data_IF_690340731394
#
_entry.id   IF_690340731394
#
_cell.length_a   1.000
_cell.length_b   1.000
_cell.length_c   1.000
_cell.angle_alpha   90.00
_cell.angle_beta   90.00
_cell.angle_gamma   90.00
#
_symmetry.space_group_name_H-M   'P 1'
#
loop_
_entity.id
_entity.type
_entity.pdbx_description
1 polymer ?
#
# COMPACT_ATOMS: atom_id res chain seq x y z
N UNK A 1 7.84 7.95 -6.45
CA UNK A 1 6.69 7.25 -5.81
C UNK A 1 6.36 6.70 -6.67
N UNK A 2 5.57 6.71 -7.74
CA UNK A 2 5.17 6.30 -9.37
C UNK A 2 6.17 5.04 -9.37
N UNK A 3 7.71 5.16 -9.60
CA UNK A 3 8.66 4.23 -9.63
C UNK A 3 8.67 2.85 -9.11
N UNK A 4 8.43 3.42 -7.12
CA UNK A 4 7.88 1.81 -6.48
C UNK A 4 6.72 1.43 -6.72
N UNK A 5 5.83 1.93 -6.93
CA UNK A 5 4.17 1.70 -6.95
C UNK A 5 4.65 0.84 -8.94
N UNK A 6 5.01 0.91 -9.71
CA UNK A 6 5.48 0.01 -10.90
C UNK A 6 6.13 -1.13 -10.49
N UNK A 7 6.98 -1.09 -9.43
CA UNK A 7 7.94 -2.18 -9.30
C UNK A 7 7.17 -3.00 -8.28
N UNK A 8 5.90 -2.61 -7.36
CA UNK A 8 5.13 -3.67 -6.61
C UNK A 8 4.20 -4.14 -7.54
N UNK A 9 3.97 -3.15 -8.54
CA UNK A 9 2.89 -4.05 -9.82
C UNK A 9 3.46 -4.85 -10.68
N UNK A 10 4.89 -4.93 -11.15
CA UNK A 10 5.62 -5.79 -11.71
C UNK A 10 5.80 -7.05 -10.81
N UNK A 11 6.08 -6.73 -9.58
CA UNK A 11 6.34 -8.24 -8.61
C UNK A 11 4.72 -8.65 -8.49
N UNK A 12 3.96 -8.30 -8.25
CA UNK A 12 2.59 -8.82 -8.25
C UNK A 12 2.40 -9.47 -9.81
N UNK A 13 2.50 -8.90 -10.84
CA UNK A 13 2.06 -9.50 -11.79
C UNK A 13 2.93 -10.59 -12.02
N UNK A 14 3.66 -11.09 -11.41
CA UNK A 14 4.84 -11.80 -11.80
C UNK A 14 5.00 -12.73 -10.70
N UNK A 15 4.08 -12.64 -9.96
CA UNK A 15 3.79 -13.54 -9.00
C UNK A 15 5.16 -14.01 -7.73
N UNK A 16 6.22 -12.63 -8.04
CA UNK A 16 7.27 -12.75 -7.06
C UNK A 16 6.45 -12.06 -5.53
N UNK A 17 7.93 -12.01 -4.75
CA UNK A 17 7.80 -11.34 -3.53
C UNK A 17 7.69 -9.84 -3.72
N UNK A 18 6.95 -9.09 -3.02
CA UNK A 18 6.76 -7.81 -3.20
C UNK A 18 6.68 -7.12 -1.95
N UNK A 19 6.90 -7.75 -1.04
CA UNK A 19 6.87 -7.36 0.57
C UNK A 19 7.99 -5.83 0.75
N UNK A 20 8.82 -6.70 0.17
CA UNK A 20 10.48 -5.49 0.22
C UNK A 20 9.79 -3.98 -0.51
N UNK A 21 9.45 -4.24 -1.47
CA UNK A 21 8.94 -2.92 -2.31
C UNK A 21 7.81 -2.51 -1.48
N UNK A 22 7.14 -2.97 -1.26
CA UNK A 22 5.74 -2.35 -0.88
C UNK A 22 6.07 -1.85 0.38
N UNK A 23 7.13 -2.00 1.43
CA UNK A 23 7.33 -1.27 2.49
C UNK A 23 8.33 0.00 1.91
N UNK A 24 9.21 0.11 0.91
CA UNK A 24 9.69 1.18 0.21
C UNK A 24 8.82 2.60 -0.08
N UNK A 25 7.45 1.76 -0.68
CA UNK A 25 6.34 2.37 -1.39
C UNK A 25 5.33 3.44 0.02
N UNK A 26 5.63 2.40 0.76
CA UNK A 26 4.84 3.06 2.01
C UNK A 26 5.59 3.99 2.93
N UNK A 27 6.71 3.60 2.68
CA UNK A 27 7.56 4.60 3.27
C UNK A 27 7.86 5.65 2.37
N UNK A 28 7.86 5.46 1.32
CA UNK A 28 8.12 7.05 0.76
C UNK A 28 6.34 7.96 0.67
N UNK A 29 5.20 7.35 0.91
CA UNK A 29 4.17 8.04 0.86
C UNK A 29 4.39 8.57 2.35
N UNK A 30 4.61 8.25 3.06
CA UNK A 30 4.61 8.48 4.44
C UNK A 30 5.43 9.69 4.59
N UNK A 31 6.63 9.62 4.03
CA UNK A 31 7.81 10.65 3.73
C UNK A 31 7.24 11.92 3.11
N UNK A 32 6.89 11.71 2.29
CA UNK A 32 5.81 12.95 1.28
C UNK A 32 4.73 13.83 1.72
N UNK A 33 4.24 13.48 3.13
CA UNK A 33 3.58 13.72 3.75
C UNK A 33 4.24 15.64 4.38
N UNK A 34 5.19 15.26 4.29
CA UNK A 34 6.04 16.28 5.35
C UNK A 34 5.90 16.58 7.05
N UNK A 35 4.70 15.57 7.55
CA UNK A 35 4.34 15.59 8.79
C UNK A 35 5.13 15.00 9.55
N UNK A 36 5.52 16.15 10.81
CA UNK A 36 6.59 15.32 11.94
C UNK A 36 6.07 14.08 13.00
N UNK A 37 4.48 13.80 12.58
CA UNK A 37 4.59 12.63 13.41
C UNK A 37 4.08 11.27 12.89
N UNK A 38 4.05 11.69 11.46
CA UNK A 38 3.63 10.41 10.55
C UNK A 38 4.98 9.66 10.25
N UNK A 39 6.15 9.72 10.61
CA UNK A 39 7.25 8.92 10.27
C UNK A 39 7.63 7.93 11.58
N UNK A 40 6.25 8.80 12.69
CA UNK A 40 6.49 7.61 13.91
C UNK A 40 5.49 6.19 13.16
N UNK A 41 5.05 6.72 12.87
CA UNK A 41 3.65 5.52 12.08
C UNK A 41 4.24 4.79 11.28
N UNK A 42 5.37 4.86 10.91
CA UNK A 42 6.38 4.10 9.71
C UNK A 42 6.41 2.49 10.01
N UNK A 43 7.59 1.99 11.44
CA UNK A 43 7.33 1.17 11.82
C UNK A 43 6.12 0.55 11.83
N UNK A 44 5.37 1.07 12.47
CA UNK A 44 3.76 0.09 12.05
C UNK A 44 3.39 -0.10 11.38
N UNK A 45 3.41 0.38 10.21
CA UNK A 45 2.94 0.44 8.72
C UNK A 45 4.03 -0.78 8.21
N UNK A 46 5.05 -0.76 8.42
CA UNK A 46 6.24 -1.87 7.64
C UNK A 46 6.22 -2.72 8.58
N UNK A 47 5.84 -2.91 10.00
CA UNK A 47 5.50 -4.50 10.44
C UNK A 47 4.39 -4.76 10.28
N UNK A 48 3.19 -4.51 9.63
CA UNK A 48 1.90 -5.11 8.55
C UNK A 48 1.99 -5.50 7.72
N UNK A 49 3.22 -5.09 6.89
CA UNK A 49 2.88 -5.60 5.19
C UNK A 49 3.12 -6.67 5.45
N UNK A 50 4.54 -7.39 6.05
CA UNK A 50 4.60 -9.03 6.06
C UNK A 50 3.34 -9.43 6.12
N UNK A 51 3.18 -9.39 7.57
CA UNK A 51 1.85 -9.84 8.11
C UNK A 51 0.42 -10.47 7.24
N UNK A 52 0.55 -8.47 6.54
CA UNK A 52 -0.53 -8.92 5.40
C UNK A 52 -0.68 -9.74 4.52
N UNK A 53 0.46 -9.53 3.94
CA UNK A 53 0.65 -10.42 2.65
C UNK A 53 0.99 -12.02 3.09
N UNK A 54 1.27 -12.28 3.84
CA UNK A 54 1.24 -13.68 4.58
C UNK A 54 -0.14 -14.24 5.05
N UNK A 55 -1.02 -13.65 5.35
CA UNK A 55 -2.59 -13.66 5.82
C UNK A 55 -3.43 -14.21 4.68
N UNK A 56 -2.59 -13.34 3.19
CA UNK A 56 -3.70 -13.17 2.28
C UNK A 56 -3.14 -14.50 1.22
N UNK A 57 -2.02 -15.30 1.31
CA UNK A 57 -1.12 -15.94 0.30
C UNK A 57 -0.82 -14.93 -0.66
N UNK A 58 -0.70 -13.64 -0.50
CA UNK A 58 0.19 -12.86 -1.49
C UNK A 58 -0.91 -12.50 -2.71
N UNK A 59 -2.48 -13.35 -2.56
CA UNK A 59 -3.34 -13.16 -3.96
C UNK A 59 -3.81 -12.31 -4.47
N UNK A 60 -3.50 -10.78 -3.66
CA UNK A 60 -4.63 -9.43 -4.09
C UNK A 60 -3.78 -8.62 -4.86
N UNK A 61 -3.52 -9.48 -6.47
CA UNK A 61 -2.80 -8.57 -7.28
C UNK A 61 -3.38 -7.47 -7.75
N UNK A 62 -5.00 -7.68 -8.07
CA UNK A 62 -5.95 -6.44 -8.58
C UNK A 62 -6.34 -4.91 -7.52
N UNK A 63 -6.87 -5.63 -6.74
CA UNK A 63 -7.31 -4.56 -5.61
C UNK A 63 -6.14 -3.68 -5.14
N UNK A 64 -4.51 -4.36 -4.87
CA UNK A 64 -3.26 -3.65 -4.46
C UNK A 64 -3.07 -2.64 -5.22
N UNK A 65 -2.81 -3.43 -6.22
CA UNK A 65 -2.65 -2.79 -8.20
C UNK A 65 -3.47 -1.14 -8.32
N UNK A 66 -4.40 -1.31 -7.81
CA UNK A 66 -5.66 -0.57 -8.01
C UNK A 66 -5.26 0.43 -7.24
N UNK A 67 -5.58 -0.31 -5.81
CA UNK A 67 -5.11 1.05 -5.00
C UNK A 67 -4.24 1.99 -4.59
N UNK A 68 -3.09 1.13 -4.89
CA UNK A 68 -1.82 1.90 -4.83
C UNK A 68 -1.52 2.58 -5.86
N UNK A 69 -2.41 2.17 -7.33
CA UNK A 69 -2.42 3.55 -8.57
C UNK A 69 -3.20 4.98 -8.19
N UNK A 70 -4.28 4.37 -7.51
CA UNK A 70 -5.23 5.74 -7.27
C UNK A 70 -4.31 6.86 -5.96
N UNK A 71 -4.00 5.85 -4.94
CA UNK A 71 -3.12 7.00 -4.22
C UNK A 71 -2.00 7.36 -4.62
N UNK A 72 -1.06 6.77 -5.81
CA UNK A 72 -0.01 7.10 -6.06
C UNK A 72 -0.44 8.79 -7.11
N UNK A 73 -1.95 8.10 -8.00
CA UNK A 73 -2.09 9.06 -8.78
C UNK A 73 -2.59 10.92 -8.18
N UNK A 74 -3.47 9.87 -7.19
CA UNK A 74 -4.39 11.91 -6.34
C UNK A 74 -3.00 12.61 -5.48
N UNK A 75 -1.67 11.62 -5.20
CA UNK A 75 -0.63 12.08 -4.60
C UNK A 75 0.26 13.03 -5.74
N UNK A 76 0.32 12.70 -7.04
CA UNK A 76 1.00 13.08 -8.50
C UNK A 76 0.48 14.05 -8.55
N UNK A 77 -0.91 14.43 -8.53
CA UNK A 77 -2.01 15.21 -8.80
C UNK A 77 -2.06 16.33 -7.63
N UNK A 78 -1.46 16.42 -6.82
CA UNK A 78 -1.03 17.09 -5.50
C UNK A 78 -2.62 17.37 -5.02
N UNK A 79 -3.56 16.66 -4.82
CA UNK A 79 -4.90 16.01 -4.54
C UNK A 79 -5.15 15.39 -2.92
N UNK A 80 -4.73 16.16 -1.69
CA UNK A 80 -4.65 15.71 -0.56
C UNK A 80 -5.86 14.89 -0.31
N UNK A 81 -7.20 15.64 -0.92
CA UNK A 81 -8.57 14.83 -0.36
C UNK A 81 -8.73 13.85 -1.18
N UNK A 82 -8.49 12.85 -2.67
CA UNK A 82 -8.68 12.21 -3.35
C UNK A 82 -6.89 10.96 -2.40
N UNK A 83 -6.27 11.25 -2.09
CA UNK A 83 -5.47 10.84 -1.96
C UNK A 83 -5.82 10.00 -0.49
N UNK A 84 -6.53 10.92 0.29
CA UNK A 84 -6.70 10.50 1.89
C UNK A 84 -8.24 9.34 1.32
N UNK A 85 -8.88 9.54 0.63
CA UNK A 85 -10.37 9.07 0.20
C UNK A 85 -9.44 7.77 -0.50
N UNK A 86 -8.51 7.61 -1.22
CA UNK A 86 -7.70 6.72 -1.74
C UNK A 86 -7.54 5.34 -0.53
N UNK A 87 -6.40 6.29 0.07
CA UNK A 87 -5.93 5.64 1.21
C UNK A 87 -6.84 4.93 1.87
N UNK A 88 -7.91 5.65 2.37
CA UNK A 88 -9.03 5.12 3.38
C UNK A 88 -9.71 3.87 2.83
N UNK A 89 -10.05 4.05 1.58
CA UNK A 89 -9.96 2.73 0.51
C UNK A 89 -9.54 1.45 0.34
N UNK A 90 -8.17 1.95 0.43
CA UNK A 90 -6.90 0.65 0.33
C UNK A 90 -7.35 0.06 1.74
N UNK A 91 -7.05 0.50 3.03
CA UNK A 91 -7.56 0.15 4.03
C UNK A 91 -8.89 -0.61 4.68
N UNK A 92 -10.08 -0.11 4.07
CA UNK A 92 -11.08 -0.77 3.47
C UNK A 92 -11.03 -2.07 3.30
N UNK A 93 -10.71 -2.16 1.98
CA UNK A 93 -10.41 -3.37 1.41
C UNK A 93 -9.56 -4.31 1.82
N UNK A 94 -8.32 -3.88 2.87
CA UNK A 94 -7.16 -4.14 3.58
C UNK A 94 -7.89 -5.37 4.14
N UNK A 95 -8.87 -4.82 5.70
CA UNK A 95 -9.34 -5.26 6.45
C UNK A 95 -10.58 -6.09 5.98
N UNK A 96 -11.17 -5.96 4.87
CA UNK A 96 -12.48 -7.07 4.04
C UNK A 96 -11.72 -8.11 4.31
N UNK A 97 -10.53 -7.96 3.39
CA UNK A 97 -9.58 -9.59 3.23
C UNK A 97 -8.82 -10.58 4.22
N UNK A 98 -8.86 -9.50 5.45
CA UNK A 98 -8.04 -10.42 6.31
C UNK A 98 -9.25 -10.76 7.07
N UNK A 99 -10.44 -10.36 7.04
CA UNK A 99 -11.64 -10.97 7.46
C UNK A 99 -12.06 -12.91 7.09
N UNK A 100 -12.02 -12.36 5.24
CA UNK A 100 -12.14 -13.95 4.25
C UNK A 100 -11.10 -14.70 4.93
N UNK A 101 -9.41 -14.29 4.87
CA UNK A 101 -8.70 -15.06 5.48
C UNK A 101 -8.80 -15.93 6.59
N UNK A 102 -9.34 -15.27 7.53
CA UNK A 102 -9.89 -15.55 8.71
C UNK A 102 -10.91 -17.32 8.54
N UNK A 103 -11.75 -17.33 7.87
CA UNK A 103 -12.79 -18.33 7.53
C UNK A 103 -12.09 -19.58 6.55
#
# INVERSE_FOLDING_TARGET
MTALCDEVEKLLKTHKNHTQKDIEFHTAIALSSKNVVVPRLVPMINSSIPLFVETTGGTLHEETIETHREITNAIASHDPLRAQDAMYLHLVYNRKRIQLSQK
#
